data_IF_088511887208
#
_entry.id   IF_088511887208
#
_cell.length_a   1.000
_cell.length_b   1.000
_cell.length_c   1.000
_cell.angle_alpha   90.00
_cell.angle_beta   90.00
_cell.angle_gamma   90.00
#
_symmetry.space_group_name_H-M   'P 1'
#
loop_
_entity.id
_entity.type
_entity.pdbx_description
1 polymer ?
#
# COMPACT_ATOMS: atom_id res chain seq x y z
N UNK A 1 27.06 -2.91 9.53
CA UNK A 1 27.70 -3.90 8.53
C UNK A 1 27.36 -3.81 7.54
N UNK A 2 28.40 -3.86 6.22
CA UNK A 2 27.54 -4.92 5.16
C UNK A 2 27.68 -6.07 5.46
N UNK A 3 26.61 -7.13 5.24
CA UNK A 3 26.53 -8.20 5.17
C UNK A 3 26.78 -8.53 3.85
N UNK A 4 28.03 -9.33 3.62
CA UNK A 4 29.02 -10.14 2.29
C UNK A 4 28.14 -11.21 2.84
N UNK A 5 26.85 -11.04 1.53
CA UNK A 5 26.50 -12.52 1.04
C UNK A 5 26.49 -12.84 -0.19
N UNK A 6 26.61 -13.93 -1.05
CA UNK A 6 26.56 -14.29 -1.93
C UNK A 6 25.20 -14.25 -2.79
N UNK A 7 24.54 -13.49 -3.66
CA UNK A 7 23.17 -13.75 -3.95
C UNK A 7 22.60 -14.69 -3.84
N UNK A 8 23.65 -15.84 -4.70
CA UNK A 8 23.22 -17.19 -4.83
C UNK A 8 22.27 -18.12 -3.60
N UNK A 9 23.20 -18.11 -2.61
CA UNK A 9 22.55 -18.23 -1.53
C UNK A 9 21.33 -17.76 -0.53
N UNK A 10 21.35 -16.86 -1.03
CA UNK A 10 19.32 -16.47 -0.56
C UNK A 10 18.21 -16.93 -1.40
N UNK A 11 17.22 -17.35 -0.98
CA UNK A 11 16.28 -18.04 -1.42
C UNK A 11 15.62 -16.37 -1.51
N UNK A 12 14.59 -16.10 -2.55
CA UNK A 12 13.95 -14.67 -2.21
C UNK A 12 12.57 -15.25 -2.76
N UNK A 13 11.62 -14.70 -1.94
CA UNK A 13 10.18 -15.05 -2.39
C UNK A 13 9.74 -14.15 -3.07
N UNK A 14 9.00 -13.73 -3.92
CA UNK A 14 8.32 -12.55 -3.77
C UNK A 14 6.71 -12.64 -3.74
N UNK A 15 6.79 -12.17 -3.18
CA UNK A 15 5.27 -12.31 -2.67
C UNK A 15 4.27 -11.47 -3.49
N UNK A 16 3.41 -11.41 -3.94
CA UNK A 16 1.73 -10.54 -4.95
C UNK A 16 0.69 -10.87 -4.61
N UNK A 17 0.14 -10.01 -4.84
CA UNK A 17 -1.48 -10.24 -5.59
C UNK A 17 -1.65 -10.25 -6.32
N UNK A 18 -2.78 -11.31 -6.55
CA UNK A 18 -3.62 -11.68 -7.88
C UNK A 18 -5.30 -12.15 -7.83
N UNK A 19 -5.86 -10.68 -8.09
CA UNK A 19 -7.02 -11.08 -7.80
C UNK A 19 -7.87 -11.75 -8.62
N UNK A 20 -8.39 -12.91 -8.32
CA UNK A 20 -9.07 -13.72 -9.28
C UNK A 20 -9.96 -12.55 -10.18
N UNK A 21 -10.88 -11.52 -9.59
CA UNK A 21 -12.23 -10.71 -10.51
C UNK A 21 -11.23 -9.68 -11.37
N UNK A 22 -10.17 -9.71 -11.78
CA UNK A 22 -9.55 -8.67 -12.12
C UNK A 22 -9.70 -9.01 -14.04
N UNK A 23 -9.75 -8.24 -14.66
CA UNK A 23 -10.27 -8.29 -15.94
C UNK A 23 -8.62 -9.27 -16.66
N UNK A 24 -8.66 -9.79 -18.04
CA UNK A 24 -7.65 -10.18 -18.68
C UNK A 24 -6.34 -9.39 -18.91
N UNK A 25 -6.68 -8.27 -18.87
CA UNK A 25 -5.60 -6.94 -19.38
C UNK A 25 -4.63 -6.94 -18.05
N UNK A 26 -5.99 -6.66 -16.84
CA UNK A 26 -5.27 -6.42 -15.64
C UNK A 26 -3.92 -7.47 -14.97
N UNK A 27 -4.39 -8.73 -15.57
CA UNK A 27 -4.00 -9.86 -15.25
C UNK A 27 -2.58 -10.02 -16.04
N UNK A 28 -2.92 -9.84 -17.70
CA UNK A 28 -1.42 -9.47 -18.58
C UNK A 28 -0.39 -8.28 -17.96
N UNK A 29 -1.40 -7.38 -17.18
CA UNK A 29 -0.32 -5.80 -17.11
C UNK A 29 0.79 -6.61 -15.81
N UNK A 30 -0.04 -7.43 -14.65
CA UNK A 30 0.65 -7.42 -13.62
C UNK A 30 1.69 -8.69 -13.85
N UNK A 31 1.27 -9.88 -14.67
CA UNK A 31 2.20 -10.42 -15.24
C UNK A 31 3.34 -10.69 -15.68
N UNK A 32 3.18 -8.94 -16.75
CA UNK A 32 4.32 -8.75 -17.37
C UNK A 32 5.53 -7.62 -16.54
N UNK A 33 4.51 -7.37 -14.94
CA UNK A 33 5.65 -6.87 -14.44
C UNK A 33 6.07 -7.92 -13.44
N UNK A 34 5.62 -8.70 -13.14
CA UNK A 34 6.35 -9.61 -12.42
C UNK A 34 7.66 -10.05 -13.32
N UNK A 35 7.19 -10.14 -14.37
CA UNK A 35 8.29 -11.29 -14.97
C UNK A 35 9.72 -9.82 -15.54
N UNK A 36 9.33 -8.90 -15.87
CA UNK A 36 10.25 -7.53 -15.25
C UNK A 36 11.46 -7.66 -14.36
N UNK A 37 10.30 -7.62 -13.31
CA UNK A 37 10.78 -7.61 -12.06
C UNK A 37 11.87 -8.98 -11.94
N UNK A 38 11.36 -10.70 -12.03
CA UNK A 38 11.99 -11.43 -11.74
C UNK A 38 13.47 -11.87 -12.64
N UNK A 39 12.98 -11.56 -13.96
CA UNK A 39 14.28 -10.86 -14.73
C UNK A 39 15.95 -10.21 -14.06
N UNK A 40 15.26 -8.84 -13.62
CA UNK A 40 16.19 -7.96 -12.83
C UNK A 40 16.89 -8.53 -12.02
N UNK A 41 15.98 -9.46 -11.12
CA UNK A 41 16.43 -10.39 -9.58
C UNK A 41 17.19 -11.39 -9.89
N UNK A 42 16.90 -12.29 -10.55
CA UNK A 42 17.60 -13.20 -11.72
C UNK A 42 19.11 -12.83 -12.14
N UNK A 43 19.22 -11.54 -12.85
CA UNK A 43 19.98 -10.53 -13.23
C UNK A 43 21.01 -10.20 -12.59
N UNK A 44 20.63 -10.01 -11.24
CA UNK A 44 21.39 -9.77 -10.18
C UNK A 44 22.10 -11.07 -9.32
N UNK A 45 21.74 -12.38 -9.53
CA UNK A 45 22.29 -13.56 -9.42
C UNK A 45 21.45 -13.99 -7.57
N UNK A 46 19.90 -13.70 -7.91
CA UNK A 46 19.00 -14.14 -7.02
C UNK A 46 18.53 -15.30 -7.39
N UNK A 47 17.82 -16.21 -6.48
CA UNK A 47 17.04 -17.40 -6.75
C UNK A 47 15.81 -16.70 -6.07
N UNK A 48 14.39 -17.19 -7.51
CA UNK A 48 13.18 -16.39 -7.13
C UNK A 48 12.15 -17.71 -7.24
N UNK A 49 11.53 -17.62 -5.96
CA UNK A 49 10.52 -18.32 -6.35
C UNK A 49 8.81 -17.28 -6.18
N UNK A 50 8.00 -17.36 -7.16
CA UNK A 50 6.69 -16.90 -7.07
C UNK A 50 5.71 -17.06 -6.43
N UNK A 51 5.44 -16.09 -5.47
CA UNK A 51 4.37 -16.60 -4.43
C UNK A 51 2.78 -15.30 -4.31
N UNK A 52 1.90 -16.09 -4.62
CA UNK A 52 0.91 -15.33 -5.60
C UNK A 52 -0.24 -15.44 -3.72
N UNK A 53 -0.75 -14.12 -3.63
CA UNK A 53 -2.07 -13.82 -2.50
C UNK A 53 -3.43 -13.59 -3.36
N UNK A 54 -3.84 -15.32 -3.65
CA UNK A 54 -5.06 -14.99 -4.05
C UNK A 54 -6.45 -15.21 -3.36
N UNK A 55 -5.93 -15.33 -1.93
CA UNK A 55 -7.21 -15.29 -1.02
C UNK A 55 -6.23 -15.25 1.00
N UNK A 56 -7.04 -15.50 1.58
CA UNK A 56 -6.78 -14.95 3.06
C UNK A 56 -6.34 -16.19 3.12
N UNK A 57 -6.31 -17.19 2.78
CA UNK A 57 -5.14 -18.19 3.26
C UNK A 57 -3.79 -18.66 2.55
N UNK A 58 -3.37 -17.49 2.25
CA UNK A 58 -1.90 -17.40 1.44
C UNK A 58 -1.08 -18.07 2.63
N UNK A 59 -1.02 -17.62 3.48
CA UNK A 59 -0.04 -18.23 4.93
C UNK A 59 -0.02 -19.49 5.16
N UNK A 60 -0.54 -20.60 4.31
CA UNK A 60 -1.14 -21.47 4.50
C UNK A 60 0.54 -21.97 3.41
N UNK A 61 0.91 -21.57 2.08
CA UNK A 61 1.86 -21.45 1.12
C UNK A 61 3.16 -21.34 1.82
N UNK A 62 2.94 -20.22 2.74
CA UNK A 62 4.36 -19.99 3.46
C UNK A 62 4.86 -20.89 4.35
N UNK A 63 3.89 -22.22 4.61
CA UNK A 63 4.30 -23.15 5.65
C UNK A 63 5.22 -23.64 4.99
N UNK A 64 5.43 -24.21 3.78
CA UNK A 64 6.51 -24.48 3.34
C UNK A 64 7.91 -24.00 3.19
N UNK A 65 8.17 -23.14 3.50
CA UNK A 65 9.15 -22.40 3.88
C UNK A 65 9.80 -21.94 4.88
N UNK A 66 11.49 -22.33 5.68
CA UNK A 66 11.99 -22.14 6.83
C UNK A 66 12.16 -20.72 6.15
N UNK A 67 10.93 -19.59 7.33
CA UNK A 67 11.94 -18.14 7.84
C UNK A 67 12.87 -17.89 7.92
N UNK A 68 14.17 -18.44 7.75
CA UNK A 68 15.02 -18.38 8.29
C UNK A 68 16.14 -18.44 7.29
N UNK A 69 15.49 -18.93 6.26
CA UNK A 69 16.51 -18.97 5.08
C UNK A 69 16.07 -18.55 3.74
N UNK A 70 14.64 -17.98 3.99
CA UNK A 70 14.24 -16.77 2.92
C UNK A 70 14.20 -15.89 3.33
N UNK A 71 14.19 -14.87 2.23
CA UNK A 71 13.69 -13.42 2.81
C UNK A 71 12.58 -12.82 1.49
N UNK A 72 11.15 -12.55 1.77
CA UNK A 72 10.60 -11.87 1.83
C UNK A 72 10.71 -10.76 0.79
N UNK A 73 10.95 -10.54 -0.77
CA UNK A 73 10.45 -9.60 -1.51
C UNK A 73 8.90 -8.96 -1.60
N UNK A 74 8.25 -8.16 -0.70
CA UNK A 74 6.77 -8.10 -0.34
C UNK A 74 6.83 -7.12 -1.63
N UNK A 75 5.50 -7.12 -2.59
CA UNK A 75 5.11 -6.63 -3.52
C UNK A 75 3.69 -6.28 -3.43
N UNK A 76 3.29 -7.20 -2.31
CA UNK A 76 1.44 -7.25 -2.75
C UNK A 76 0.90 -6.36 -1.91
N UNK A 77 -0.21 -6.04 -2.89
CA UNK A 77 -0.93 -4.48 -2.31
C UNK A 77 -2.40 -4.80 -1.74
N UNK A 78 -2.34 -6.27 -1.22
CA UNK A 78 -3.58 -6.56 -0.40
C UNK A 78 -3.82 -8.03 -1.03
N UNK A 79 -4.78 -8.34 -0.07
CA UNK A 79 -5.53 -9.61 -0.19
C UNK A 79 -7.00 -9.35 -0.82
N UNK A 80 -7.11 -10.14 -2.05
CA UNK A 80 -8.50 -10.29 -3.03
C UNK A 80 -9.81 -10.24 -2.24
N UNK A 81 -10.67 -9.46 -2.40
CA UNK A 81 -12.02 -9.64 -1.76
C UNK A 81 -11.55 -8.52 -0.23
N UNK A 82 -10.60 -8.21 0.30
CA UNK A 82 -10.29 -7.36 1.31
C UNK A 82 -10.03 -5.75 1.08
N UNK A 83 -10.97 -5.30 0.92
CA UNK A 83 -10.17 -3.93 1.09
C UNK A 83 -9.02 -3.36 2.38
N UNK A 84 -8.12 -2.20 2.01
CA UNK A 84 -7.46 -2.14 3.15
C UNK A 84 -6.53 -3.28 3.73
N UNK A 85 -5.80 -4.43 3.42
CA UNK A 85 -5.49 -5.53 3.94
C UNK A 85 -4.04 -5.90 3.75
N UNK A 86 -3.04 -4.68 2.89
CA UNK A 86 -1.85 -5.19 2.89
C UNK A 86 -1.13 -5.36 4.14
N UNK A 87 -1.58 -4.12 5.03
CA UNK A 87 -0.90 -4.43 6.68
C UNK A 87 -1.38 -5.43 7.35
N UNK A 88 -2.36 -6.46 7.01
CA UNK A 88 -2.87 -7.85 7.63
C UNK A 88 -1.69 -8.83 6.70
N UNK A 89 -1.19 -8.64 5.52
CA UNK A 89 -0.35 -9.67 5.03
C UNK A 89 0.80 -9.26 5.65
N UNK A 90 1.27 -8.19 6.12
CA UNK A 90 2.72 -7.69 6.27
C UNK A 90 2.34 -8.36 7.87
N UNK A 91 1.65 -8.33 8.60
CA UNK A 91 1.35 -8.84 10.17
C UNK A 91 1.36 -10.34 10.09
N UNK A 92 1.13 -11.00 9.34
CA UNK A 92 1.04 -12.53 9.10
C UNK A 92 2.76 -13.09 9.21
N UNK A 93 3.27 -12.23 8.09
CA UNK A 93 4.72 -12.07 7.47
C UNK A 93 5.85 -12.11 9.06
N UNK A 94 5.42 -10.61 9.44
CA UNK A 94 5.82 -10.62 11.16
C UNK A 94 5.47 -11.72 11.94
N UNK A 95 4.11 -12.32 12.38
CA UNK A 95 4.19 -13.48 12.87
C UNK A 95 4.40 -15.00 12.74
N UNK A 96 4.75 -15.05 11.82
CA UNK A 96 5.75 -16.29 11.26
C UNK A 96 7.18 -15.97 11.02
N UNK A 97 7.12 -15.05 11.37
CA UNK A 97 8.48 -14.84 11.99
C UNK A 97 9.40 -14.41 10.15
N UNK A 98 9.37 -14.50 9.45
CA UNK A 98 9.91 -14.38 7.98
C UNK A 98 10.26 -12.68 7.82
N UNK A 99 11.29 -12.50 7.36
CA UNK A 99 12.12 -11.47 6.93
C UNK A 99 11.75 -10.82 5.63
N UNK A 100 11.18 -9.69 5.31
CA UNK A 100 10.72 -9.12 5.00
C UNK A 100 11.39 -7.71 4.27
N UNK A 101 10.82 -7.57 2.88
CA UNK A 101 11.46 -6.14 2.60
C UNK A 101 9.90 -5.04 2.34
N UNK A 102 10.22 -3.90 2.55
CA UNK A 102 9.39 -2.42 3.24
C UNK A 102 9.02 -2.23 4.18
N UNK A 103 7.95 -1.99 4.44
CA UNK A 103 7.47 -1.29 6.28
C UNK A 103 6.53 -2.24 6.74
N UNK A 104 6.97 -2.24 8.24
CA UNK A 104 6.15 -3.41 9.14
C UNK A 104 4.63 -2.83 8.93
N UNK A 105 3.72 -3.98 9.23
CA UNK A 105 2.32 -3.62 9.74
C UNK A 105 1.74 -2.31 10.36
N UNK A 106 2.44 -2.21 11.55
CA UNK A 106 1.86 -0.62 11.99
C UNK A 106 1.87 0.35 11.39
N UNK A 107 3.29 0.48 10.59
CA UNK A 107 3.25 1.44 9.79
C UNK A 107 2.65 1.53 8.60
N UNK A 108 1.98 0.31 7.49
CA UNK A 108 1.51 0.43 6.87
C UNK A 108 -0.13 0.57 7.33
N UNK A 109 -0.49 0.06 8.57
CA UNK A 109 -1.92 0.44 8.84
C UNK A 109 -2.44 1.91 9.61
N UNK A 110 -0.88 2.54 9.90
CA UNK A 110 -1.02 3.51 10.33
C UNK A 110 -0.95 4.66 8.90
N UNK A 111 -0.22 4.43 8.21
CA UNK A 111 0.03 5.37 6.50
C UNK A 111 -1.65 5.39 5.99
N UNK A 112 -2.42 4.73 6.33
CA UNK A 112 -3.76 4.80 5.88
C UNK A 112 -4.46 5.69 5.99
N UNK A 113 -4.30 6.37 7.56
CA UNK A 113 -4.81 7.31 8.14
C UNK A 113 -4.35 8.67 8.11
N UNK A 114 -4.09 9.44 7.02
CA UNK A 114 -3.78 10.58 6.55
C UNK A 114 -4.14 12.06 7.61
N UNK A 115 -5.11 12.09 8.44
CA UNK A 115 -5.33 12.80 9.16
C UNK A 115 -4.34 12.36 10.62
N UNK A 116 -3.82 11.19 10.90
CA UNK A 116 -3.44 10.85 12.01
C UNK A 116 -2.01 10.94 11.90
N UNK A 117 -1.69 10.59 10.22
CA UNK A 117 -0.07 10.73 9.92
C UNK A 117 0.39 12.36 9.93
N UNK A 118 -0.79 13.20 9.23
CA UNK A 118 -0.69 14.43 9.35
C UNK A 118 0.06 14.97 10.89
N UNK A 119 -1.12 14.45 12.03
CA UNK A 119 -0.90 15.07 13.47
C UNK A 119 0.42 14.44 13.76
N UNK A 120 1.32 13.29 13.53
CA UNK A 120 2.35 12.64 13.90
C UNK A 120 3.19 13.92 13.22
N UNK A 121 3.13 14.10 11.63
CA UNK A 121 4.43 14.96 10.93
C UNK A 121 4.72 16.30 11.92
N UNK A 122 3.07 17.08 11.81
CA UNK A 122 3.23 18.63 12.41
C UNK A 122 3.73 18.27 14.04
N UNK A 123 3.48 17.47 14.73
CA UNK A 123 4.35 17.22 15.95
C UNK A 123 5.78 17.19 15.96
N UNK A 124 5.84 16.82 15.01
CA UNK A 124 7.49 16.49 14.87
C UNK A 124 8.42 17.38 13.59
N UNK A 125 7.78 18.76 13.62
CA UNK A 125 8.00 19.62 12.87
C UNK A 125 8.23 19.63 11.30
N UNK A 126 7.84 18.20 10.61
CA UNK A 126 7.80 17.87 9.43
C UNK A 126 7.35 18.51 8.47
N UNK A 127 7.46 19.66 7.85
CA UNK A 127 6.76 20.72 6.89
C UNK A 127 5.52 19.99 6.18
N UNK A 128 4.55 19.57 6.33
CA UNK A 128 3.01 19.10 5.35
C UNK A 128 2.45 20.56 4.37
N UNK A 129 1.78 19.93 3.54
CA UNK A 129 0.89 21.19 3.17
C UNK A 129 -0.15 21.36 3.75
N UNK A 130 -0.74 22.50 3.95
CA UNK A 130 -1.66 23.07 5.12
C UNK A 130 -3.00 22.50 4.65
N UNK A 131 -3.39 22.07 6.06
CA UNK A 131 -4.94 20.51 5.71
C UNK A 131 -5.98 21.22 7.07
N UNK A 132 -6.98 20.51 6.54
CA UNK A 132 -7.92 20.83 7.31
C UNK A 132 -8.67 19.34 7.88
N UNK A 133 -9.48 18.63 8.66
CA UNK A 133 -10.42 17.83 8.41
C UNK A 133 -11.42 18.10 8.86
N UNK A 134 -12.75 17.72 7.93
CA UNK A 134 -14.29 18.02 8.15
C UNK A 134 -14.95 16.68 8.15
N UNK A 135 -15.76 16.34 9.00
CA UNK A 135 -16.41 15.47 9.22
C UNK A 135 -18.15 15.34 9.08
N UNK A 136 -17.93 16.67 9.03
CA UNK A 136 -19.86 16.95 7.76
C UNK A 136 -19.56 18.21 6.86
N UNK A 137 -20.96 18.32 6.24
CA UNK A 137 -20.64 19.07 4.98
C UNK A 137 -19.96 20.51 5.47
N UNK A 138 -20.23 20.95 7.15
CA UNK A 138 -20.30 22.10 7.03
C UNK A 138 -18.41 22.65 6.59
N UNK A 139 -18.01 23.12 5.84
CA UNK A 139 -16.72 23.58 5.13
C UNK A 139 -16.45 24.55 5.55
N UNK A 140 -16.06 24.75 6.86
CA UNK A 140 -16.01 26.09 7.59
C UNK A 140 -14.40 26.21 7.31
N UNK A 141 -13.85 27.56 7.42
CA UNK A 141 -12.33 28.05 8.04
C UNK A 141 -10.96 27.91 6.67
N UNK A 142 -11.38 27.08 5.95
CA UNK A 142 -10.67 27.12 4.39
C UNK A 142 -10.53 28.37 3.47
N UNK A 143 -10.00 28.57 2.71
CA UNK A 143 -9.64 29.86 2.14
C UNK A 143 -8.82 29.91 1.06
N UNK A 144 -7.85 28.78 0.86
CA UNK A 144 -6.63 28.76 -0.45
C UNK A 144 -6.83 28.00 -0.73
N UNK A 145 -6.99 27.96 -2.58
CA UNK A 145 -7.70 27.50 -3.41
C UNK A 145 -6.03 28.05 -4.68
N UNK A 146 -5.81 26.76 -5.70
CA UNK A 146 -6.65 25.39 -5.36
C UNK A 146 -6.65 24.70 -4.29
N UNK A 147 -7.25 23.68 -3.40
CA UNK A 147 -6.99 22.64 -2.35
C UNK A 147 -7.73 21.65 -3.31
N UNK A 148 -7.16 20.65 -2.64
CA UNK A 148 -7.38 18.71 -2.72
C UNK A 148 -8.24 18.24 -2.05
N UNK A 149 -9.73 18.00 -2.52
CA UNK A 149 -10.71 17.49 -1.22
C UNK A 149 -10.34 15.41 -1.26
N UNK A 150 -9.81 15.40 -0.46
CA UNK A 150 -9.69 13.46 -0.57
C UNK A 150 -10.64 12.87 0.99
N UNK A 151 -10.36 11.77 0.76
CA UNK A 151 -10.96 10.76 1.57
C UNK A 151 -9.91 10.83 2.92
N UNK A 152 -9.94 10.90 4.61
CA UNK A 152 -8.87 10.38 5.42
C UNK A 152 -8.58 9.57 5.53
N UNK A 153 -9.09 8.37 5.15
CA UNK A 153 -8.41 7.11 5.04
C UNK A 153 -8.87 6.54 3.37
N UNK A 154 -7.22 5.77 2.85
CA UNK A 154 -7.12 5.10 1.69
C UNK A 154 -5.75 5.95 0.97
N UNK A 155 -5.46 4.91 0.08
CA UNK A 155 -4.68 5.72 -0.90
C UNK A 155 -4.63 5.47 -2.20
N UNK A 156 -3.26 5.17 -3.38
CA UNK A 156 -3.79 4.99 -4.27
C UNK A 156 -4.73 6.08 -5.43
N UNK A 157 -4.84 7.25 -4.82
CA UNK A 157 -5.83 8.18 -5.75
C UNK A 157 -6.98 7.36 -5.88
N UNK A 158 -7.49 6.03 -5.35
CA UNK A 158 -8.40 5.42 -5.83
C UNK A 158 -10.02 6.13 -5.66
N UNK A 159 -10.08 7.49 -5.46
CA UNK A 159 -10.85 8.10 -4.60
C UNK A 159 -11.17 9.67 -5.60
N UNK A 160 -10.21 9.74 -5.57
CA UNK A 160 -9.60 11.01 -6.60
C UNK A 160 -10.07 11.26 -8.04
N UNK A 161 -11.08 11.99 -8.27
CA UNK A 161 -11.29 12.36 -9.55
C UNK A 161 -10.79 14.13 -9.83
N UNK A 162 -11.05 14.27 -11.01
CA UNK A 162 -11.13 15.90 -11.33
C UNK A 162 -11.74 17.13 -10.06
N UNK A 163 -13.05 16.22 -9.94
CA UNK A 163 -13.84 17.37 -8.94
C UNK A 163 -13.24 17.09 -7.61
N UNK A 164 -11.84 16.32 -7.22
CA UNK A 164 -11.45 16.27 -6.24
C UNK A 164 -10.99 17.94 -6.00
N UNK A 165 -9.91 18.62 -7.05
CA UNK A 165 -9.89 19.78 -7.06
C UNK A 165 -10.52 20.79 -6.81
N UNK A 166 -10.89 21.39 -5.85
CA UNK A 166 -11.76 22.65 -5.79
C UNK A 166 -11.27 23.77 -5.41
N UNK A 167 -11.50 24.70 -6.67
CA UNK A 167 -11.19 26.04 -7.07
C UNK A 167 -11.72 27.06 -6.24
N UNK A 168 -12.68 26.84 -5.75
CA UNK A 168 -13.42 28.30 -5.03
C UNK A 168 -13.90 27.28 -3.59
N UNK A 169 -14.77 28.32 -2.56
CA UNK A 169 -15.32 27.33 -1.46
C UNK A 169 -16.52 26.81 -2.00
N UNK A 170 -17.24 27.19 -3.03
CA UNK A 170 -18.65 26.43 -3.58
C UNK A 170 -17.92 24.68 -3.81
N UNK A 171 -17.43 24.92 -4.53
CA UNK A 171 -16.58 23.63 -5.09
C UNK A 171 -16.03 22.88 -3.75
N UNK A 172 -15.77 23.49 -2.72
CA UNK A 172 -15.14 22.93 -1.64
C UNK A 172 -16.15 22.21 -0.82
N UNK A 173 -16.95 22.87 -0.77
CA UNK A 173 -18.50 23.04 0.03
C UNK A 173 -18.84 21.49 -0.63
N UNK A 174 -19.51 21.51 -2.23
CA UNK A 174 -19.87 20.84 -2.84
C UNK A 174 -18.85 19.08 -2.85
N UNK A 175 -18.31 19.48 -2.61
CA UNK A 175 -17.45 18.10 -2.84
C UNK A 175 -16.85 17.28 -1.37
N UNK A 176 -16.91 18.27 -0.14
CA UNK A 176 -17.01 17.28 0.95
C UNK A 176 -18.24 17.10 1.29
N UNK A 177 -19.26 17.34 1.05
CA UNK A 177 -20.97 17.16 1.19
C UNK A 177 -20.95 15.56 0.62
N UNK A 178 -20.40 15.36 -0.71
CA UNK A 178 -20.34 14.29 -1.68
C UNK A 178 -19.81 13.19 -0.84
N UNK A 179 -18.33 13.23 0.21
CA UNK A 179 -18.08 12.71 0.69
C UNK A 179 -18.31 12.15 2.09
N UNK A 180 -18.93 12.86 2.73
CA UNK A 180 -19.61 12.62 4.05
C UNK A 180 -20.80 12.45 4.32
N UNK A 181 -21.71 12.98 3.35
CA UNK A 181 -23.37 12.54 3.26
C UNK A 181 -23.83 11.62 3.00
N UNK A 182 -22.81 10.69 2.19
CA UNK A 182 -22.87 9.18 1.24
C UNK A 182 -22.58 8.05 2.44
#
# INVERSE_FOLDING_TARGET
MAVSFPPAQMNVLLLYDLDPDWTPHEKEEVTEAHIRLSDALSSAGFSIDLLPVVDPNFSQRLTSFDSRECVLFNWCDGIPGLHHSEWMVVRQLEQMGFVFTGSGSDTLSLSYDKGRVKEILDRKGVPTPRWRMYHSSEANGWHEFPAIVKPAIGHCSEWLTSESVAMNAKELHDRISYLVEK
#
